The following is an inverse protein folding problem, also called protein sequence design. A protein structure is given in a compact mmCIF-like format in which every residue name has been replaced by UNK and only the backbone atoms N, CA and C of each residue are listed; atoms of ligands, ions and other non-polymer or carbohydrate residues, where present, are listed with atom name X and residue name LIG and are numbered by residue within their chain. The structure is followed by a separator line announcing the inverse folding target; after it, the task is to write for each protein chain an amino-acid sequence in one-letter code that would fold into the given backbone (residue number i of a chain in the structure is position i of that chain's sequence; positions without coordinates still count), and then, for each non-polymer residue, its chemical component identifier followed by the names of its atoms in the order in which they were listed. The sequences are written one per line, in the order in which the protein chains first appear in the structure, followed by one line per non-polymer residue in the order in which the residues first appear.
data_IF_171142912377
#
_entry.id   IF_171142912377
#
_cell.length_a   1.000
_cell.length_b   1.000
_cell.length_c   1.000
_cell.angle_alpha   90.00
_cell.angle_beta   90.00
_cell.angle_gamma   90.00
#
_symmetry.space_group_name_H-M   'P 1'
#
loop_
_entity.id
_entity.type
_entity.pdbx_description
1 polymer ?
#
# COMPACT_ATOMS: atom_id res chain seq x y z
N UNK A 1 28.78 -5.98 -22.62
CA UNK A 1 27.61 -6.60 -23.04
C UNK A 1 26.37 -6.43 -21.66
N UNK A 2 25.63 -5.30 -22.38
CA UNK A 2 24.64 -5.29 -20.88
C UNK A 2 23.84 -6.37 -20.83
N UNK A 3 23.43 -6.33 -19.14
CA UNK A 3 22.19 -7.91 -19.02
C UNK A 3 21.20 -7.60 -19.87
N UNK A 4 21.03 -8.99 -20.33
CA UNK A 4 19.60 -8.89 -21.36
C UNK A 4 18.96 -9.06 -20.10
N UNK A 5 18.15 -7.63 -19.91
CA UNK A 5 16.75 -7.58 -19.06
C UNK A 5 15.75 -7.89 -20.04
N UNK A 6 15.39 -9.01 -20.20
CA UNK A 6 14.51 -9.46 -20.29
C UNK A 6 12.95 -9.03 -19.55
N UNK A 7 12.27 -7.95 -20.46
CA UNK A 7 10.98 -7.98 -18.70
C UNK A 7 9.83 -8.80 -18.68
N UNK A 8 9.67 -9.20 -17.16
CA UNK A 8 9.41 -10.13 -17.26
C UNK A 8 8.12 -9.66 -16.00
N UNK A 9 6.81 -9.81 -16.09
CA UNK A 9 5.58 -9.28 -15.51
C UNK A 9 5.55 -10.98 -13.95
N UNK A 10 5.44 -10.77 -12.44
CA UNK A 10 5.01 -11.88 -12.01
C UNK A 10 3.87 -11.38 -11.31
N UNK A 11 2.90 -12.47 -11.74
CA UNK A 11 1.33 -12.66 -11.21
C UNK A 11 0.69 -13.62 -10.35
N UNK A 12 -0.14 -13.27 -9.34
CA UNK A 12 -0.35 -13.90 -8.08
C UNK A 12 -2.03 -14.18 -8.69
N UNK A 13 -2.40 -15.62 -8.42
CA UNK A 13 -3.35 -16.35 -8.86
C UNK A 13 -4.53 -16.39 -8.30
N UNK A 14 -5.85 -16.61 -8.43
CA UNK A 14 -6.90 -16.93 -7.64
C UNK A 14 -6.76 -18.34 -6.62
N UNK A 15 -6.01 -19.39 -7.53
CA UNK A 15 -5.63 -21.02 -6.79
C UNK A 15 -4.54 -20.87 -5.90
N UNK A 16 -4.34 -19.66 -5.58
CA UNK A 16 -3.31 -19.62 -4.94
C UNK A 16 -1.42 -19.96 -5.82
N UNK A 17 -1.46 -19.67 -6.72
CA UNK A 17 -0.19 -19.64 -7.34
C UNK A 17 0.63 -18.51 -7.79
N UNK A 18 1.60 -18.46 -8.27
CA UNK A 18 2.59 -17.52 -8.80
C UNK A 18 2.91 -18.27 -9.72
N UNK A 19 2.70 -16.82 -11.17
CA UNK A 19 3.32 -17.23 -12.50
C UNK A 19 3.67 -16.08 -12.90
N UNK A 20 4.94 -16.24 -13.80
CA UNK A 20 6.04 -14.96 -14.42
C UNK A 20 5.19 -15.41 -16.19
N UNK A 21 5.18 -14.22 -16.34
CA UNK A 21 4.96 -13.78 -17.88
C UNK A 21 6.09 -12.94 -18.26
N UNK A 22 6.59 -13.38 -19.74
CA UNK A 22 7.69 -12.62 -20.39
C UNK A 22 6.68 -10.78 -21.35
N UNK A 23 6.74 -9.80 -20.96
CA UNK A 23 6.94 -9.32 -22.01
C UNK A 23 6.95 -8.79 -23.56
N UNK A 24 5.61 -8.58 -24.44
CA UNK A 24 5.94 -8.74 -25.49
C UNK A 24 7.09 -8.55 -26.28
N UNK A 25 7.57 -6.77 -25.92
CA UNK A 25 8.48 -6.22 -26.62
C UNK A 25 9.65 -6.94 -26.62
N UNK A 26 9.79 -7.78 -25.98
CA UNK A 26 11.23 -8.48 -25.94
C UNK A 26 11.50 -10.09 -25.79
N UNK A 27 10.01 -10.84 -25.85
CA UNK A 27 9.77 -12.19 -26.05
C UNK A 27 10.27 -13.02 -27.61
N UNK A 28 11.43 -14.14 -27.28
CA UNK A 28 11.91 -14.49 -28.18
C UNK A 28 10.88 -15.89 -28.19
N UNK A 29 9.98 -16.12 -27.17
CA UNK A 29 9.62 -17.69 -27.06
C UNK A 29 8.26 -17.53 -28.27
N UNK A 30 7.34 -18.95 -28.94
CA UNK A 30 6.19 -18.85 -29.31
C UNK A 30 4.91 -18.27 -28.59
N UNK A 31 4.88 -18.33 -27.78
CA UNK A 31 3.49 -18.05 -27.26
C UNK A 31 3.58 -17.19 -25.76
N UNK A 32 3.16 -16.08 -25.74
CA UNK A 32 2.85 -15.19 -24.86
C UNK A 32 1.98 -15.57 -23.88
N UNK A 33 0.85 -16.24 -24.06
CA UNK A 33 0.53 -16.97 -23.01
C UNK A 33 0.51 -18.08 -22.39
N UNK A 34 1.62 -18.03 -22.30
CA UNK A 34 2.28 -19.56 -21.66
C UNK A 34 3.21 -18.73 -20.69
N UNK A 35 3.62 -19.04 -19.03
CA UNK A 35 3.90 -18.64 -18.02
C UNK A 35 5.13 -19.66 -18.19
N UNK A 36 6.54 -18.60 -18.05
CA UNK A 36 7.78 -19.26 -17.89
C UNK A 36 7.87 -20.33 -17.02
N UNK A 37 7.08 -19.59 -15.87
CA UNK A 37 6.96 -21.09 -14.48
C UNK A 37 5.62 -20.56 -14.09
N UNK A 38 5.13 -21.65 -13.20
CA UNK A 38 3.77 -21.75 -12.47
C UNK A 38 3.78 -22.32 -11.05
N UNK A 39 3.82 -21.78 -10.23
CA UNK A 39 3.91 -22.73 -8.88
C UNK A 39 2.92 -22.39 -8.18
N UNK A 40 2.46 -23.10 -6.96
CA UNK A 40 1.56 -22.98 -5.85
C UNK A 40 2.37 -22.57 -4.78
N UNK A 41 2.01 -21.20 -4.20
CA UNK A 41 2.54 -20.92 -2.99
C UNK A 41 1.82 -21.27 -1.65
N UNK A 42 0.17 -21.04 -1.60
CA UNK A 42 -0.58 -21.22 -1.19
C UNK A 42 -2.12 -21.70 -1.52
N UNK A 43 -3.32 -22.48 -0.72
CA UNK A 43 -4.22 -23.36 -1.05
C UNK A 43 -5.49 -22.23 -0.70
N UNK A 44 -5.23 -20.35 -1.41
CA UNK A 44 -6.61 -19.48 -1.54
C UNK A 44 -5.78 -18.37 -2.11
N UNK A 45 -6.53 -17.77 -2.68
CA UNK A 45 -6.40 -16.25 -3.79
C UNK A 45 -5.47 -15.33 -3.54
N UNK A 46 -4.57 -15.03 -3.57
CA UNK A 46 -3.37 -14.28 -3.52
C UNK A 46 -4.13 -12.69 -4.05
N UNK A 47 -4.48 -11.81 -2.81
CA UNK A 47 -4.77 -10.60 -3.18
C UNK A 47 -4.07 -9.61 -3.76
N UNK A 48 -2.63 -9.47 -3.22
CA UNK A 48 -1.74 -8.85 -3.80
C UNK A 48 0.02 -9.20 -3.99
N UNK A 49 0.23 -8.83 -5.05
CA UNK A 49 1.82 -9.39 -5.10
C UNK A 49 2.85 -8.33 -5.71
N UNK A 50 3.59 -7.91 -4.57
CA UNK A 50 4.63 -7.06 -4.98
C UNK A 50 6.32 -7.90 -4.73
N UNK A 51 6.90 -6.91 -5.77
CA UNK A 51 8.63 -7.35 -6.12
C UNK A 51 9.45 -6.14 -5.69
N UNK A 52 10.42 -6.39 -4.88
CA UNK A 52 10.82 -5.13 -4.86
C UNK A 52 12.36 -5.47 -4.93
N UNK A 53 13.55 -4.62 -5.36
CA UNK A 53 13.99 -5.05 -5.88
C UNK A 53 15.38 -4.66 -4.61
N UNK A 54 16.57 -5.44 -4.04
CA UNK A 54 17.39 -5.62 -3.44
C UNK A 54 18.70 -4.36 -4.07
N UNK A 55 19.07 -3.79 -3.24
CA UNK A 55 20.81 -3.13 -3.78
C UNK A 55 21.79 -4.02 -4.73
N UNK A 56 21.42 -5.01 -4.34
CA UNK A 56 22.79 -6.25 -4.93
C UNK A 56 21.32 -6.97 -6.14
N UNK A 57 20.97 -6.04 -6.56
CA UNK A 57 19.88 -6.53 -7.55
C UNK A 57 19.09 -7.71 -7.63
N UNK A 58 18.94 -8.08 -6.20
CA UNK A 58 17.97 -9.33 -6.79
C UNK A 58 16.72 -8.99 -5.82
N UNK A 59 15.62 -9.61 -6.36
CA UNK A 59 14.36 -9.57 -5.87
C UNK A 59 13.59 -10.10 -4.88
N UNK A 60 13.04 -9.45 -3.85
CA UNK A 60 12.09 -10.09 -3.01
C UNK A 60 10.65 -9.67 -2.87
N UNK A 61 10.25 -11.02 -3.15
CA UNK A 61 8.54 -10.84 -3.31
C UNK A 61 7.79 -10.96 -2.35
N UNK A 62 6.62 -10.36 -2.20
CA UNK A 62 5.90 -10.44 -0.87
C UNK A 62 4.21 -11.08 -1.46
N UNK A 63 3.88 -11.73 -1.02
CA UNK A 63 2.58 -12.20 -1.60
C UNK A 63 1.82 -12.00 -0.16
N UNK A 64 0.50 -11.45 -0.41
CA UNK A 64 -1.04 -11.37 0.32
C UNK A 64 -1.50 -12.16 0.09
N UNK A 65 -2.38 -13.09 0.73
CA UNK A 65 -3.13 -14.21 0.90
C UNK A 65 -4.41 -14.28 1.63
N UNK A 66 -5.41 -14.91 0.61
CA UNK A 66 -6.90 -14.78 1.78
C UNK A 66 -7.07 -15.88 3.16
N UNK A 67 -5.88 -16.83 3.23
CA UNK A 67 -5.75 -17.60 4.29
C UNK A 67 -5.09 -16.85 5.47
N UNK A 68 -5.16 -15.77 5.79
CA UNK A 68 -4.63 -14.75 6.82
C UNK A 68 -3.26 -14.75 7.14
N UNK A 69 -2.15 -15.23 6.05
CA UNK A 69 -1.33 -15.30 6.43
C UNK A 69 -0.23 -14.31 4.72
N UNK A 70 0.35 -14.11 5.27
CA UNK A 70 1.39 -13.09 4.08
C UNK A 70 2.81 -14.33 3.98
N UNK A 71 3.06 -14.16 2.48
CA UNK A 71 4.09 -15.12 2.32
C UNK A 71 5.28 -13.88 1.75
N UNK A 72 6.74 -13.79 2.16
CA UNK A 72 8.03 -12.78 1.46
C UNK A 72 8.71 -14.45 1.35
N UNK A 73 9.21 -14.17 0.13
CA UNK A 73 10.41 -15.07 -0.62
C UNK A 73 11.06 -14.23 -1.72
N UNK A 74 11.90 -15.12 -1.64
CA UNK A 74 13.40 -14.75 -2.93
C UNK A 74 13.08 -15.11 -4.31
N UNK A 75 12.90 -14.29 -4.96
CA UNK A 75 12.29 -14.40 -6.65
C UNK A 75 13.03 -15.72 -6.89
N UNK A 76 14.67 -15.71 -6.90
CA UNK A 76 15.35 -16.57 -7.56
C UNK A 76 15.47 -18.14 -7.07
N UNK A 77 14.75 -18.25 -5.76
CA UNK A 77 14.88 -19.51 -5.23
C UNK A 77 13.68 -19.63 -4.15
N UNK A 78 12.19 -19.20 -4.41
CA UNK A 78 10.90 -19.20 -4.20
C UNK A 78 10.89 -20.64 -3.00
N UNK A 79 10.74 -21.64 -2.97
CA UNK A 79 10.85 -23.01 -2.16
C UNK A 79 11.87 -22.81 -1.38
N UNK A 80 13.09 -22.58 -1.68
CA UNK A 80 14.35 -22.71 -0.43
C UNK A 80 13.83 -21.50 0.88
N UNK A 81 14.15 -20.03 0.22
CA UNK A 81 13.74 -19.06 1.05
C UNK A 81 12.12 -18.60 1.22
N UNK A 82 11.67 -19.16 1.55
CA UNK A 82 10.18 -18.68 2.21
C UNK A 82 10.35 -18.42 3.38
N UNK A 83 9.57 -16.74 3.58
CA UNK A 83 9.27 -17.19 5.32
C UNK A 83 8.13 -16.44 5.52
N UNK A 84 7.23 -16.95 6.51
CA UNK A 84 6.01 -16.70 6.45
C UNK A 84 5.97 -15.25 7.46
N UNK A 85 4.78 -14.68 7.13
CA UNK A 85 4.45 -13.56 7.64
C UNK A 85 3.52 -13.60 8.41
N UNK A 86 2.75 -13.71 9.84
CA UNK A 86 2.11 -13.79 10.59
C UNK A 86 1.00 -12.83 10.22
N UNK A 87 0.47 -11.96 9.46
CA UNK A 87 -0.20 -10.63 9.42
C UNK A 87 -1.03 -10.66 8.40
N UNK A 88 -2.21 -10.74 8.59
CA UNK A 88 -3.39 -10.51 7.52
C UNK A 88 -3.43 -9.06 7.13
N UNK A 89 -3.25 -8.83 5.86
CA UNK A 89 -3.67 -6.93 5.40
C UNK A 89 -4.53 -6.89 5.22
N UNK A 90 -5.34 -5.75 5.34
CA UNK A 90 -6.70 -5.55 5.10
C UNK A 90 -6.04 -4.47 3.48
N UNK A 91 -5.03 -3.97 3.50
CA UNK A 91 -5.19 -2.69 2.27
C UNK A 91 -3.44 -3.66 1.74
N UNK A 92 -3.44 -3.16 0.20
CA UNK A 92 -2.19 -3.34 -0.39
C UNK A 92 -1.08 -2.83 0.33
N UNK A 93 0.00 -3.39 0.29
CA UNK A 93 1.39 -2.84 1.04
C UNK A 93 1.37 -1.64 -0.10
N UNK A 94 2.26 -0.79 0.41
CA UNK A 94 3.07 0.30 -0.64
C UNK A 94 4.23 0.58 -0.05
N UNK A 95 5.34 0.49 -0.97
CA UNK A 95 6.55 0.72 -1.09
C UNK A 95 7.31 1.59 -1.46
N UNK A 96 8.33 2.40 -0.28
CA UNK A 96 9.03 3.67 -0.74
C UNK A 96 10.03 3.06 -0.77
N UNK A 97 10.42 3.05 -2.42
CA UNK A 97 12.11 2.72 -2.73
C UNK A 97 13.26 3.53 -2.42
N UNK A 98 13.17 4.86 -1.81
CA UNK A 98 14.13 5.71 -1.79
C UNK A 98 14.60 5.41 -0.27
N UNK A 99 13.36 5.08 0.43
CA UNK A 99 13.17 4.53 2.14
C UNK A 99 13.69 3.41 2.57
N UNK A 100 13.43 2.40 1.22
CA UNK A 100 13.74 1.25 1.39
C UNK A 100 12.53 0.47 3.10
N UNK A 101 11.38 1.10 2.84
CA UNK A 101 10.74 0.72 3.70
C UNK A 101 8.77 0.52 3.33
N UNK A 102 8.31 -0.25 3.82
CA UNK A 102 6.86 -0.24 3.28
C UNK A 102 5.66 -0.08 4.53
N UNK A 103 4.41 0.42 4.43
CA UNK A 103 3.23 0.58 4.77
C UNK A 103 2.49 -0.68 4.89
N UNK A 104 2.21 -1.05 5.95
CA UNK A 104 0.95 -2.07 5.82
C UNK A 104 -0.21 -1.65 7.14
N UNK A 105 -1.08 -2.33 7.32
CA UNK A 105 -2.00 -2.38 7.92
C UNK A 105 -2.87 -3.57 8.47
N UNK A 106 -1.50 -3.91 9.40
CA UNK A 106 -1.80 -5.55 10.45
C UNK A 106 -3.29 -5.52 10.89
N UNK A 107 -3.77 -4.85 11.40
CA UNK A 107 -4.79 -4.03 12.28
C UNK A 107 -5.78 -3.19 11.20
N UNK A 108 -6.82 -3.45 11.20
CA UNK A 108 -8.19 -2.73 9.56
C UNK A 108 -7.87 -0.99 10.54
N UNK A 109 -7.85 -0.82 10.96
CA UNK A 109 -7.42 0.65 12.05
C UNK A 109 -6.37 1.01 12.18
N UNK A 110 -5.08 0.00 12.05
CA UNK A 110 -4.03 0.71 12.40
C UNK A 110 -2.73 0.72 11.06
N UNK A 111 -1.94 1.28 10.63
CA UNK A 111 -1.03 1.53 10.09
C UNK A 111 0.55 1.65 10.64
N UNK A 112 1.46 0.71 10.09
CA UNK A 112 2.25 0.78 10.47
C UNK A 112 3.51 0.46 9.57
N UNK A 113 4.76 0.96 9.47
CA UNK A 113 6.21 0.33 8.96
C UNK A 113 6.39 -0.75 9.26
N UNK A 114 6.77 -1.68 8.33
CA UNK A 114 7.79 -2.38 8.14
C UNK A 114 9.00 -2.48 6.98
N UNK A 115 10.04 -3.60 7.50
CA UNK A 115 10.98 -2.88 7.06
C UNK A 115 10.89 -4.72 6.12
N UNK A 116 11.41 -4.79 4.75
CA UNK A 116 11.61 -6.14 3.82
C UNK A 116 12.86 -7.19 4.65
N UNK A 117 13.90 -6.64 5.45
CA UNK A 117 15.08 -6.87 5.93
C UNK A 117 15.11 -7.21 7.09
N UNK A 118 14.35 -6.71 7.83
CA UNK A 118 14.02 -6.85 9.53
C UNK A 118 13.18 -8.51 9.69
N UNK A 119 13.97 -9.92 9.13
CA UNK A 119 13.19 -10.81 9.22
C UNK A 119 12.25 -11.23 10.55
N UNK A 120 12.29 -10.46 11.35
CA UNK A 120 11.78 -10.75 13.00
C UNK A 120 10.74 -9.45 12.81
N UNK A 121 9.65 -9.65 12.53
CA UNK A 121 8.64 -8.56 13.05
C UNK A 121 8.88 -7.60 13.97
N UNK A 122 9.52 -6.58 13.59
CA UNK A 122 9.65 -4.94 14.14
C UNK A 122 8.69 -4.14 13.39
N UNK A 123 7.67 -4.02 13.60
CA UNK A 123 6.46 -3.16 12.99
C UNK A 123 6.63 -1.76 13.97
N UNK A 124 6.87 -0.39 13.32
CA UNK A 124 6.93 0.53 14.26
C UNK A 124 4.92 1.16 13.70
N UNK A 125 4.16 0.71 14.70
CA UNK A 125 2.95 1.55 14.80
C UNK A 125 2.96 2.96 14.74
N UNK A 126 1.93 3.49 12.99
CA UNK A 126 2.08 4.78 12.85
C UNK A 126 1.03 5.81 13.33
N UNK A 127 -0.29 5.49 13.21
CA UNK A 127 -1.47 6.00 13.50
C UNK A 127 -2.85 4.82 13.68
N UNK A 128 -3.43 5.42 14.29
CA UNK A 128 -4.68 4.58 14.59
C UNK A 128 -5.86 4.98 14.25
N UNK A 129 -7.12 4.96 13.41
CA UNK A 129 -8.18 5.66 13.15
C UNK A 129 -9.66 5.01 14.04
N UNK A 130 -10.47 6.05 13.60
CA UNK A 130 -11.59 5.21 14.52
C UNK A 130 -12.33 4.46 13.24
N UNK A 131 -11.92 4.19 11.95
CA UNK A 131 -12.45 3.74 10.93
C UNK A 131 -11.64 2.44 10.05
N UNK A 132 -11.69 1.70 9.81
CA UNK A 132 -10.95 0.92 8.95
C UNK A 132 -10.02 1.67 7.73
N UNK A 133 -8.96 1.59 7.94
CA UNK A 133 -8.10 2.10 6.52
C UNK A 133 -7.95 1.24 5.72
N UNK A 134 -8.39 1.47 4.62
CA UNK A 134 -9.23 0.56 3.07
C UNK A 134 -7.55 0.76 1.82
N UNK A 135 -7.17 2.07 2.39
CA UNK A 135 -5.72 2.77 1.38
C UNK A 135 -4.47 2.93 1.88
N UNK A 136 -3.43 2.88 2.23
CA UNK A 136 -2.57 3.42 2.35
C UNK A 136 -1.09 3.43 1.19
N UNK A 137 -1.21 4.74 1.07
CA UNK A 137 -0.13 4.79 0.28
C UNK A 137 1.13 5.87 0.56
N UNK A 138 2.08 5.38 0.07
CA UNK A 138 3.91 6.32 0.25
C UNK A 138 3.78 6.49 -1.25
N UNK A 139 5.15 7.57 -1.04
CA UNK A 139 6.15 7.91 -2.62
C UNK A 139 6.31 6.52 -2.79
N UNK A 140 6.79 6.43 -4.01
CA UNK A 140 7.19 4.81 -4.80
C UNK A 140 8.47 5.34 -5.48
N UNK A 141 8.45 6.34 -5.87
CA UNK A 141 10.03 6.62 -6.68
C UNK A 141 10.68 8.04 -6.31
N UNK A 142 9.71 8.91 -5.94
CA UNK A 142 10.52 10.54 -5.14
C UNK A 142 11.17 10.23 -3.96
N UNK A 143 10.14 9.25 -3.18
CA UNK A 143 10.53 8.88 -1.65
C UNK A 143 10.25 9.96 -0.59
N UNK A 144 9.48 10.80 -0.84
CA UNK A 144 9.03 11.89 -0.13
C UNK A 144 8.27 11.11 1.40
N UNK A 145 8.56 11.40 2.41
CA UNK A 145 8.12 11.22 4.26
C UNK A 145 6.35 11.30 4.31
N UNK A 146 5.79 11.33 2.95
CA UNK A 146 4.49 11.31 2.79
C UNK A 146 3.32 10.46 3.12
N UNK A 147 2.36 9.92 4.26
CA UNK A 147 1.32 8.58 3.68
C UNK A 147 0.57 9.24 3.62
N UNK A 148 -0.72 9.13 2.11
CA UNK A 148 -2.13 9.05 2.49
C UNK A 148 -2.84 7.89 2.74
N UNK A 149 -3.81 7.83 4.03
CA UNK A 149 -4.29 6.98 3.64
C UNK A 149 -6.17 7.48 3.62
N UNK A 150 -6.86 6.10 2.94
CA UNK A 150 -7.95 6.63 2.88
C UNK A 150 -8.78 5.64 3.43
N UNK A 151 -9.73 5.89 4.58
CA UNK A 151 -11.01 4.68 5.09
C UNK A 151 -12.30 4.49 4.79
N UNK A 152 -13.34 3.51 5.42
CA UNK A 152 -14.24 3.34 5.03
C UNK A 152 -15.20 4.22 5.01
N UNK A 153 -14.77 5.10 6.70
CA UNK A 153 -15.70 6.46 6.69
C UNK A 153 -15.73 7.86 5.84
N UNK A 154 -14.88 7.33 4.92
CA UNK A 154 -14.66 8.82 3.92
C UNK A 154 -13.66 9.67 4.32
N UNK A 155 -12.94 9.05 5.13
CA UNK A 155 -11.74 10.20 5.47
C UNK A 155 -10.84 10.11 4.25
N UNK A 156 -10.27 11.20 4.27
CA UNK A 156 -8.67 11.07 3.72
C UNK A 156 -7.80 12.01 4.35
N UNK A 157 -6.84 11.51 4.51
CA UNK A 157 -5.70 11.56 5.61
C UNK A 157 -4.70 11.97 5.22
N UNK A 158 -3.39 12.77 5.02
CA UNK A 158 -2.30 12.72 5.10
C UNK A 158 -1.32 13.23 6.69
N UNK A 159 -0.07 12.26 6.46
CA UNK A 159 0.46 11.93 7.91
C UNK A 159 2.35 12.01 6.85
N UNK A 160 3.20 13.04 8.48
CA UNK A 160 4.48 12.44 8.13
C UNK A 160 4.79 11.52 8.62
N UNK A 161 4.87 10.12 8.13
CA UNK A 161 5.02 9.22 9.06
C UNK A 161 6.82 8.91 9.13
N UNK A 162 7.83 9.46 8.95
CA UNK A 162 9.36 9.82 8.69
C UNK A 162 9.40 10.33 10.51
N UNK A 163 8.93 10.99 10.71
CA UNK A 163 8.59 11.13 12.30
C UNK A 163 9.26 9.82 13.93
N UNK A 164 8.45 9.04 12.77
CA UNK A 164 8.68 7.71 13.50
C UNK A 164 9.63 6.62 12.47
N UNK A 165 10.37 6.78 11.47
CA UNK A 165 11.04 6.08 11.11
C UNK A 165 12.16 6.77 11.57
N UNK A 166 13.07 7.95 11.30
CA UNK A 166 14.35 8.70 12.19
C UNK A 166 14.33 8.24 13.27
N UNK A 167 13.43 8.48 14.46
CA UNK A 167 13.49 8.47 15.60
C UNK A 167 13.53 7.67 16.43
N UNK A 168 15.25 7.60 17.69
CA UNK A 168 15.77 7.08 18.70
C UNK A 168 15.11 6.50 19.64
N UNK A 169 13.34 7.64 19.66
CA UNK A 169 12.59 7.52 20.87
C UNK A 169 11.43 7.19 19.53
N UNK A 170 10.98 6.25 18.68
CA UNK A 170 10.12 6.34 17.27
C UNK A 170 9.23 5.83 18.39
N UNK A 171 9.04 5.08 19.66
CA UNK A 171 7.76 4.86 20.65
C UNK A 171 7.22 5.73 21.25
N UNK A 172 8.05 6.78 21.41
CA UNK A 172 7.10 7.87 21.88
C UNK A 172 6.64 9.24 21.14
N UNK A 173 6.91 9.44 19.79
CA UNK A 173 7.01 10.27 18.98
C UNK A 173 5.45 9.87 18.22
N UNK A 174 4.07 10.78 18.53
CA UNK A 174 3.13 10.23 17.89
C UNK A 174 3.06 10.76 16.52
N UNK A 175 2.77 10.47 15.77
CA UNK A 175 2.65 10.99 14.08
C UNK A 175 1.08 11.36 14.02
N UNK A 176 1.20 12.53 13.70
CA UNK A 176 -0.19 13.17 13.69
C UNK A 176 -0.92 13.21 12.43
N UNK A 177 -2.12 12.39 11.94
CA UNK A 177 -3.05 12.32 10.42
C UNK A 177 -3.67 13.60 10.79
N UNK A 178 -3.37 14.63 9.41
CA UNK A 178 -4.10 15.90 9.18
C UNK A 178 -5.45 14.96 7.87
N UNK A 179 -6.72 14.97 8.63
CA UNK A 179 -7.70 15.53 7.51
C UNK A 179 -8.04 16.19 6.33
N UNK A 180 -7.92 16.22 5.17
CA UNK A 180 -7.85 16.67 4.52
C UNK A 180 -9.49 16.97 3.71
N UNK A 181 -9.86 15.67 3.66
CA UNK A 181 -11.30 15.96 2.60
C UNK A 181 -11.80 14.77 3.99
N UNK A 182 -13.21 14.95 3.79
CA UNK A 182 -14.36 13.59 4.19
C UNK A 182 -15.48 13.76 3.24
N UNK A 183 -15.78 12.50 2.51
CA UNK A 183 -16.67 12.47 1.47
C UNK A 183 -17.80 11.78 2.77
N UNK A 184 -19.14 12.43 2.61
CA UNK A 184 -20.22 12.12 3.29
C UNK A 184 -21.19 11.17 2.17
N UNK A 185 -21.75 10.33 2.44
CA UNK A 185 -22.95 9.66 1.67
C UNK A 185 -24.01 9.44 2.55
N UNK A 186 -24.76 9.33 2.39
CA UNK A 186 -26.10 8.93 3.47
C UNK A 186 -27.66 9.03 2.35
N UNK A 187 -28.34 7.74 2.77
CA UNK A 187 -29.22 7.80 1.63
C UNK A 187 -29.96 8.35 1.85
N UNK A 188 -30.46 9.06 0.94
CA UNK A 188 -31.58 10.18 0.08
C UNK A 188 -31.08 11.42 0.22
N UNK A 189 -29.79 11.66 0.63
CA UNK A 189 -29.12 12.85 1.11
C UNK A 189 -27.98 12.94 -0.34
N UNK A 190 -27.43 14.64 -0.70
CA UNK A 190 -26.52 14.88 -1.76
C UNK A 190 -25.00 14.23 -0.94
N UNK A 191 -24.63 13.86 -1.88
CA UNK A 191 -23.33 13.45 -1.29
C UNK A 191 -22.41 14.65 -1.27
N UNK A 192 -21.60 14.92 -0.15
CA UNK A 192 -21.32 16.06 0.72
C UNK A 192 -19.27 15.78 0.74
N UNK A 193 -18.89 16.66 0.09
CA UNK A 193 -17.83 16.93 0.25
C UNK A 193 -17.00 18.18 1.48
N UNK A 194 -16.81 17.03 2.29
CA UNK A 194 -15.91 18.28 3.19
C UNK A 194 -14.27 18.77 3.09
N UNK A 195 -13.55 20.04 2.89
CA UNK A 195 -12.76 20.13 2.94
C UNK A 195 -12.02 20.52 4.41
N UNK A 196 -12.75 20.69 5.11
CA UNK A 196 -11.84 21.04 7.03
C UNK A 196 -11.02 20.21 7.07
N UNK A 197 -10.24 20.94 7.24
CA UNK A 197 -8.74 20.55 7.80
C UNK A 197 -8.56 20.32 9.07
N UNK A 198 -8.64 19.02 9.52
CA UNK A 198 -8.81 18.43 11.16
C UNK A 198 -7.62 17.45 11.38
N UNK A 199 -7.30 17.84 12.63
CA UNK A 199 -6.18 16.53 13.26
C UNK A 199 -7.07 15.64 13.76
N UNK A 200 -7.27 14.06 13.04
CA UNK A 200 -7.80 13.29 13.82
C UNK A 200 -7.11 12.53 15.17
N UNK A 201 -8.29 12.14 16.01
CA UNK A 201 -8.02 11.74 17.03
C UNK A 201 -7.33 10.15 16.60
N UNK A 202 -6.21 9.79 17.46
CA UNK A 202 -5.76 8.37 17.28
C UNK A 202 -6.33 7.16 18.66
N UNK A 203 -6.98 7.60 19.07
CA UNK A 203 -7.79 6.97 20.60
C UNK A 203 -8.90 6.68 20.67
N UNK A 204 -9.69 7.16 19.46
CA UNK A 204 -10.95 6.83 19.16
C UNK A 204 -11.61 5.64 18.95
N UNK A 205 -12.49 5.28 19.43
CA UNK A 205 -13.20 3.67 18.75
C UNK A 205 -13.47 3.35 17.94
N UNK A 206 -13.59 2.43 17.18
CA UNK A 206 -13.94 2.12 16.16
C UNK A 206 -15.62 2.07 16.41
N UNK A 207 -16.59 2.88 15.81
CA UNK A 207 -17.86 2.44 15.73
C UNK A 207 -18.14 1.72 14.58
N UNK A 208 -19.36 0.56 15.31
CA UNK A 208 -19.79 -0.32 13.84
C UNK A 208 -19.99 0.97 12.48
N UNK A 209 -21.00 1.78 13.04
CA UNK A 209 -21.19 2.81 11.99
C UNK A 209 -19.92 2.81 10.98
N UNK A 210 -18.88 2.85 11.05
CA UNK A 210 -17.81 2.88 10.25
C UNK A 210 -17.89 1.97 9.25
N UNK A 211 -18.15 0.95 9.41
CA UNK A 211 -18.70 0.03 7.87
C UNK A 211 -19.18 0.37 6.80
N UNK A 212 -19.86 1.47 6.83
CA UNK A 212 -20.72 2.27 5.78
C UNK A 212 -19.83 1.88 4.76
N UNK A 213 -19.80 1.01 3.67
CA UNK A 213 -19.46 1.14 2.37
C UNK A 213 -19.39 2.03 1.35
N UNK A 214 -20.59 2.74 1.56
CA UNK A 214 -20.61 3.80 0.35
C UNK A 214 -19.86 5.20 0.38
N UNK A 215 -19.60 5.73 1.68
CA UNK A 215 -18.37 6.57 1.21
C UNK A 215 -16.59 6.37 1.48
N UNK A 216 -16.92 4.84 1.06
CA UNK A 216 -15.06 4.37 1.15
C UNK A 216 -14.28 4.85 0.21
N UNK A 217 -13.00 5.28 0.79
CA UNK A 217 -12.08 5.34 -0.29
C UNK A 217 -11.57 4.09 -1.12
N UNK A 218 -11.28 3.99 -2.28
CA UNK A 218 -11.41 2.68 -2.84
C UNK A 218 -9.52 3.06 -3.83
N UNK A 219 -9.21 4.10 -3.98
CA UNK A 219 -7.74 3.95 -4.63
C UNK A 219 -7.07 5.82 -4.10
N UNK A 220 -5.73 5.24 -3.91
CA UNK A 220 -4.65 6.35 -3.86
C UNK A 220 -3.73 7.00 -4.59
N UNK A 221 -3.05 7.78 -5.12
CA UNK A 221 -1.85 7.47 -5.91
C UNK A 221 -1.53 9.28 -5.24
N UNK A 222 0.37 9.17 -5.25
CA UNK A 222 0.53 10.53 -5.49
C UNK A 222 1.23 10.33 -7.11
N UNK A 223 1.49 11.92 -7.41
CA UNK A 223 2.39 12.09 -8.05
C UNK A 223 3.58 12.16 -8.69
N UNK A 224 4.20 10.95 -9.18
CA UNK A 224 5.51 10.53 -8.71
C UNK A 224 6.46 11.30 -9.75
N UNK A 225 6.11 12.24 -10.26
CA UNK A 225 6.71 13.55 -10.68
C UNK A 225 7.43 14.53 -10.28
N UNK A 226 8.46 15.29 -10.30
CA UNK A 226 9.50 16.25 -9.43
C UNK A 226 8.62 17.49 -9.39
N UNK A 227 8.12 17.53 -10.53
CA UNK A 227 7.40 19.05 -10.65
C UNK A 227 5.84 19.39 -9.97
N UNK A 228 5.66 17.78 -10.16
CA UNK A 228 4.11 17.75 -9.61
C UNK A 228 3.98 17.03 -8.13
N UNK A 229 4.80 17.04 -7.34
CA UNK A 229 5.01 15.93 -6.09
C UNK A 229 4.03 16.38 -4.89
N UNK A 230 3.78 17.19 -5.27
CA UNK A 230 2.79 18.27 -3.99
C UNK A 230 1.31 17.23 -4.49
N UNK A 231 1.08 17.03 -5.72
CA UNK A 231 -0.34 16.61 -6.29
C UNK A 231 -0.52 14.75 -5.69
N UNK A 232 -1.86 14.76 -5.66
CA UNK A 232 -2.61 13.69 -5.14
C UNK A 232 -3.39 13.02 -5.82
N UNK A 233 -4.17 12.17 -6.13
CA UNK A 233 -5.44 11.80 -6.44
C UNK A 233 -5.82 10.50 -5.59
N UNK A 234 -7.08 10.14 -5.55
CA UNK A 234 -7.47 9.95 -4.88
C UNK A 234 -8.62 9.31 -5.33
N UNK A 235 -9.50 7.99 -5.38
CA UNK A 235 -10.91 7.49 -6.21
C UNK A 235 -11.48 6.87 -4.60
N UNK A 236 -13.17 7.66 -4.73
CA UNK A 236 -14.50 6.79 -3.39
C UNK A 236 -15.30 5.75 -4.61
N UNK A 237 -15.66 4.76 -3.81
CA UNK A 237 -16.30 4.04 -4.04
C UNK A 237 -18.07 4.58 -4.77
N UNK A 238 -18.24 5.83 -4.83
CA UNK A 238 -18.83 7.12 -5.45
C UNK A 238 -18.41 7.03 -6.32
N UNK A 239 -17.76 6.97 -6.98
CA UNK A 239 -16.87 7.21 -8.24
C UNK A 239 -16.37 8.65 -8.30
N UNK A 240 -16.34 9.23 -7.20
CA UNK A 240 -15.27 10.44 -7.59
C UNK A 240 -14.42 10.28 -7.76
N UNK A 241 -13.61 11.16 -8.28
CA UNK A 241 -12.28 11.29 -8.64
C UNK A 241 -11.69 12.63 -7.81
N UNK A 242 -10.95 12.41 -6.80
CA UNK A 242 -10.45 13.86 -5.98
C UNK A 242 -9.19 13.78 -6.55
N UNK A 243 -8.81 15.16 -6.60
CA UNK A 243 -7.11 15.77 -7.43
C UNK A 243 -7.26 16.82 -6.60
N UNK A 244 -5.97 16.70 -6.01
CA UNK A 244 -5.28 18.24 -5.31
C UNK A 244 -4.11 18.69 -5.54
N UNK A 245 -3.92 19.51 -5.09
CA UNK A 245 -1.96 20.05 -5.26
C UNK A 245 -2.11 20.76 -3.59
N UNK A 246 -1.38 20.14 -2.96
CA UNK A 246 -1.24 20.47 -1.17
C UNK A 246 -0.08 22.02 -1.38
N UNK A 247 0.24 22.31 -2.43
CA UNK A 247 1.34 23.20 -2.53
C UNK A 247 0.71 24.56 -2.58
N UNK A 248 0.13 25.49 -1.12
CA UNK A 248 -0.20 26.98 -1.00
C UNK A 248 0.25 27.66 -2.28
N UNK A 249 1.35 27.59 -2.88
CA UNK A 249 2.05 28.74 -4.18
C UNK A 249 0.61 29.22 -5.00
N UNK A 250 0.47 27.91 -5.65
CA UNK A 250 -0.27 28.08 -6.60
C UNK A 250 -2.05 27.90 -6.64
N UNK A 251 -2.34 29.07 -5.28
CA UNK A 251 -3.48 29.16 -4.49
C UNK A 251 -4.14 30.74 -5.32
#
# INVERSE_FOLDING_TARGET
MGPNTNEKLVVGSNDGSIAEFMLPFRYNGNDIDIPNFKMGICWSAISSLMCIQNPTGKYLCIAHTGAHRSITFVYDNPLQDMYPTTVKLNTQPSFNYPLQNFVITNQAEQSQIAFPRTSHCTFISLARSDAYYTICKVSEILGHPFLITGATNGDICIMNYFKKFLGINSSLSKVTPLRIWKVLAEPDEPITLLADVQIQDQDAVVLPTSMKTESNITAAAWNENRVGSSTYAVGTALGILLLERLDPKYL
#
